data_IF_495487973219
#
_entry.id   IF_495487973219
#
_cell.length_a   1.000
_cell.length_b   1.000
_cell.length_c   1.000
_cell.angle_alpha   90.00
_cell.angle_beta   90.00
_cell.angle_gamma   90.00
#
_symmetry.space_group_name_H-M   'P 1'
#
loop_
_entity.id
_entity.type
_entity.pdbx_description
1 polymer ?
#
# COMPACT_ATOMS: atom_id res chain seq x y z
N UNK A 1 23.67 -21.96 22.95
CA UNK A 1 22.43 -21.83 23.76
C UNK A 1 21.70 -20.50 23.98
N UNK A 2 20.63 -20.22 23.80
CA UNK A 2 19.97 -19.22 24.32
C UNK A 2 19.75 -18.66 25.30
N UNK A 3 20.16 -17.52 26.22
CA UNK A 3 20.04 -17.49 27.36
C UNK A 3 18.85 -16.62 27.61
N UNK A 4 18.21 -16.26 28.86
CA UNK A 4 17.81 -15.17 29.32
C UNK A 4 18.35 -13.96 29.53
N UNK A 5 17.30 -13.07 28.88
CA UNK A 5 18.63 -11.62 28.74
C UNK A 5 17.53 -10.60 29.57
N UNK A 6 18.24 -9.69 30.66
CA UNK A 6 17.41 -9.06 31.78
C UNK A 6 17.93 -8.24 30.83
N UNK A 7 16.49 -7.00 30.93
CA UNK A 7 16.30 -5.74 30.20
C UNK A 7 17.62 -4.95 30.97
N UNK A 8 17.73 -3.87 29.74
CA UNK A 8 19.38 -3.22 30.18
C UNK A 8 18.91 -1.82 30.55
N UNK A 9 17.70 -1.36 30.65
CA UNK A 9 17.20 -0.14 31.05
C UNK A 9 15.53 -0.17 31.55
N UNK A 10 15.19 0.14 32.91
CA UNK A 10 13.30 -0.12 33.59
C UNK A 10 13.14 1.11 32.48
N UNK A 11 13.17 1.87 31.48
CA UNK A 11 12.83 2.53 30.63
C UNK A 11 12.88 1.97 29.16
N UNK A 12 12.80 0.48 29.35
CA UNK A 12 12.93 0.21 27.64
C UNK A 12 11.41 -0.54 27.31
N UNK A 13 11.46 -0.27 26.09
CA UNK A 13 9.90 -1.09 25.21
C UNK A 13 10.51 -2.16 24.39
N UNK A 14 10.08 -2.87 25.00
CA UNK A 14 10.84 -4.62 24.25
C UNK A 14 9.71 -4.74 22.61
N UNK A 15 10.52 -5.36 22.08
CA UNK A 15 9.84 -6.28 20.88
C UNK A 15 8.47 -6.66 21.08
N UNK A 16 7.92 -6.57 19.81
CA UNK A 16 6.54 -6.92 19.90
C UNK A 16 5.58 -5.91 20.76
N UNK A 17 6.30 -5.08 21.47
CA UNK A 17 5.38 -3.56 21.78
C UNK A 17 4.51 -3.12 20.77
N UNK A 18 3.53 -2.22 20.86
CA UNK A 18 2.55 -1.92 19.73
C UNK A 18 2.27 -0.37 20.87
N UNK A 19 2.44 0.61 19.37
CA UNK A 19 2.21 1.90 19.55
C UNK A 19 1.18 2.52 18.60
N UNK A 20 0.34 3.03 19.69
CA UNK A 20 -1.32 2.68 18.84
C UNK A 20 -1.08 4.65 18.20
N UNK A 21 -1.54 4.46 16.80
CA UNK A 21 -1.38 5.85 16.61
C UNK A 21 -2.80 6.42 15.17
N UNK A 22 -2.95 7.08 15.06
CA UNK A 22 -3.61 7.38 13.82
C UNK A 22 -2.99 8.33 12.50
N UNK A 23 -3.33 8.43 11.28
CA UNK A 23 -2.93 9.32 10.56
C UNK A 23 -3.34 10.13 10.70
N UNK A 24 -2.41 11.47 10.32
CA UNK A 24 -2.53 13.00 10.17
C UNK A 24 -2.80 13.22 8.61
N UNK A 25 -1.53 12.49 7.83
CA UNK A 25 -1.58 12.86 6.57
C UNK A 25 -2.21 11.85 5.59
N UNK A 26 -2.74 11.71 4.59
CA UNK A 26 -3.70 10.46 3.94
C UNK A 26 -1.65 9.74 3.16
N UNK A 27 -2.31 8.77 2.73
CA UNK A 27 -1.52 8.15 1.42
C UNK A 27 -1.89 8.21 0.26
N UNK A 28 -1.45 8.67 -0.85
CA UNK A 28 -1.58 8.01 -2.14
C UNK A 28 -0.21 7.23 -2.63
N UNK A 29 -0.35 5.76 -3.05
CA UNK A 29 0.59 4.99 -3.74
C UNK A 29 1.00 5.44 -4.79
N UNK A 30 0.35 6.40 -5.72
CA UNK A 30 0.91 6.74 -7.11
C UNK A 30 2.30 7.44 -7.05
N UNK A 31 2.72 7.96 -5.73
CA UNK A 31 3.90 8.53 -5.86
C UNK A 31 4.52 8.22 -4.41
N UNK A 32 5.68 7.56 -4.27
CA UNK A 32 6.44 7.79 -2.61
C UNK A 32 6.47 8.83 -1.80
N UNK A 33 6.46 8.50 -0.41
CA UNK A 33 6.42 10.23 0.09
C UNK A 33 6.40 9.62 1.59
N UNK A 34 6.45 10.99 2.16
CA UNK A 34 6.35 11.29 4.17
C UNK A 34 5.40 11.10 4.42
N UNK A 35 4.90 10.44 5.77
CA UNK A 35 3.38 10.29 6.03
C UNK A 35 3.72 10.30 7.59
N UNK A 36 3.08 11.23 8.10
CA UNK A 36 2.81 11.82 9.61
C UNK A 36 1.26 10.72 10.44
N UNK A 37 1.82 10.58 11.49
CA UNK A 37 0.75 10.17 12.27
C UNK A 37 0.99 10.57 13.84
N UNK A 38 -0.15 10.64 14.60
CA UNK A 38 -0.08 11.02 15.88
C UNK A 38 -0.54 9.95 17.21
N UNK A 39 0.46 9.73 17.94
CA UNK A 39 0.32 8.79 18.81
C UNK A 39 -1.09 8.86 20.01
N UNK A 40 -1.82 8.04 19.98
CA UNK A 40 -3.31 7.91 20.35
C UNK A 40 -3.67 7.78 21.42
N UNK A 41 -2.91 6.82 22.63
CA UNK A 41 -2.49 6.13 23.61
C UNK A 41 -1.43 6.17 24.22
N UNK A 42 -1.28 6.63 25.33
CA UNK A 42 0.50 6.60 25.99
C UNK A 42 0.60 4.71 26.11
N UNK A 43 2.14 4.90 25.97
CA UNK A 43 3.42 4.04 25.95
C UNK A 43 3.83 3.80 26.85
N UNK A 44 3.73 2.62 28.13
CA UNK A 44 4.70 2.68 29.03
C UNK A 44 5.64 1.66 29.03
N UNK A 45 6.78 1.51 29.58
CA UNK A 45 7.51 0.63 29.99
C UNK A 45 6.82 -0.96 29.87
N UNK A 46 7.90 -1.92 28.77
CA UNK A 46 7.44 -3.07 29.33
C UNK A 46 7.96 -3.92 30.45
N UNK A 47 8.77 -3.65 31.43
CA UNK A 47 9.50 -4.43 31.74
C UNK A 47 8.46 -3.98 33.12
N UNK A 48 8.03 -3.12 33.75
CA UNK A 48 7.21 -3.50 34.94
C UNK A 48 6.14 -2.31 34.54
N UNK A 49 6.20 -1.53 33.42
CA UNK A 49 4.59 -0.77 33.07
C UNK A 49 4.19 1.00 33.49
N UNK A 50 5.22 1.17 34.60
CA UNK A 50 5.36 2.26 35.62
C UNK A 50 5.40 3.70 34.88
N UNK A 51 6.66 3.77 33.94
CA UNK A 51 7.19 4.83 33.24
C UNK A 51 6.21 4.65 31.77
N UNK A 52 6.01 5.56 32.09
CA UNK A 52 5.54 6.53 30.66
C UNK A 52 6.95 7.06 29.92
N UNK A 53 6.99 6.01 28.37
CA UNK A 53 7.54 6.26 27.28
C UNK A 53 7.40 7.24 26.62
N UNK A 54 6.15 6.90 25.53
CA UNK A 54 5.40 7.98 24.60
C UNK A 54 4.40 8.08 25.06
N UNK A 55 4.30 9.57 25.07
CA UNK A 55 3.13 10.09 25.46
C UNK A 55 2.58 10.15 24.32
N UNK A 56 0.50 10.13 24.88
CA UNK A 56 -0.32 10.49 23.75
C UNK A 56 -0.34 12.28 23.10
N UNK A 57 -0.05 12.03 21.94
CA UNK A 57 0.07 13.15 21.17
C UNK A 57 1.47 13.51 20.27
N UNK A 58 2.63 12.28 20.61
CA UNK A 58 3.77 11.78 20.26
C UNK A 58 3.61 11.95 18.34
N UNK A 59 4.49 12.63 17.67
CA UNK A 59 4.44 12.66 16.48
C UNK A 59 4.94 11.48 15.74
N UNK A 60 4.74 10.39 14.61
CA UNK A 60 5.11 9.04 14.23
C UNK A 60 5.40 9.88 12.29
N UNK A 61 7.14 10.08 12.39
CA UNK A 61 7.38 10.26 10.97
C UNK A 61 7.66 8.91 10.17
N UNK A 62 7.37 8.65 9.41
CA UNK A 62 7.43 7.69 8.31
C UNK A 62 7.57 8.00 7.08
N UNK A 63 7.99 6.75 5.78
CA UNK A 63 7.77 6.96 4.74
C UNK A 63 7.19 5.37 4.19
N UNK A 64 6.05 6.10 2.62
CA UNK A 64 5.38 4.66 2.48
C UNK A 64 5.84 4.97 0.74
N UNK A 65 6.06 3.67 -0.19
CA UNK A 65 6.60 3.32 -0.85
C UNK A 65 5.45 3.14 -2.19
N UNK A 66 5.75 3.53 -3.49
CA UNK A 66 4.60 3.17 -4.33
C UNK A 66 4.57 2.22 -4.84
N UNK A 67 5.79 1.01 -4.86
CA UNK A 67 5.44 -0.04 -5.66
C UNK A 67 4.52 -0.78 -4.96
N UNK A 68 3.25 -0.81 -5.53
CA UNK A 68 2.02 -2.01 -5.48
C UNK A 68 2.26 -2.75 -6.64
N UNK A 69 2.53 -4.09 -6.34
CA UNK A 69 2.66 -4.95 -7.13
C UNK A 69 1.30 -5.13 -8.10
N UNK A 70 1.22 -5.86 -8.90
CA UNK A 70 -0.20 -6.76 -9.17
C UNK A 70 -0.91 -7.39 -8.21
N UNK A 71 -2.30 -7.14 -7.86
CA UNK A 71 -2.69 -7.95 -6.57
C UNK A 71 -2.47 -7.54 -5.02
N UNK A 72 -1.93 -6.55 -4.57
CA UNK A 72 -1.22 -5.77 -3.95
C UNK A 72 -2.48 -4.59 -3.55
N UNK A 73 -3.00 -4.84 -2.51
CA UNK A 73 -4.16 -4.18 -1.78
C UNK A 73 -3.52 -3.23 -0.64
N UNK A 74 -2.58 -3.47 -0.12
CA UNK A 74 -1.48 -2.68 1.02
C UNK A 74 -0.41 -1.68 0.64
N UNK A 75 -0.91 -0.82 1.43
CA UNK A 75 0.68 0.40 1.65
C UNK A 75 1.36 0.08 2.56
N UNK A 76 2.61 0.07 2.22
CA UNK A 76 3.63 -0.51 3.31
C UNK A 76 4.14 1.00 3.65
N UNK A 77 4.10 0.82 5.19
CA UNK A 77 5.13 1.82 6.05
C UNK A 77 5.49 1.29 6.55
N UNK A 78 6.85 2.38 6.68
CA UNK A 78 8.02 2.74 7.78
C UNK A 78 7.80 3.93 8.62
N UNK A 79 7.97 3.25 9.79
CA UNK A 79 7.97 4.68 10.84
C UNK A 79 9.79 4.64 11.52
N UNK A 80 10.35 5.99 10.96
CA UNK A 80 11.31 6.22 10.86
C UNK A 80 11.93 7.13 12.26
N UNK A 81 10.89 7.87 12.82
CA UNK A 81 11.18 8.27 14.22
C UNK A 81 10.01 8.70 14.93
N UNK A 82 10.43 8.89 15.98
CA UNK A 82 8.70 8.88 17.06
C UNK A 82 9.45 11.02 17.65
N UNK A 83 8.73 11.77 17.54
CA UNK A 83 8.71 13.12 18.10
C UNK A 83 7.62 13.10 19.29
N UNK A 84 8.34 13.51 20.97
CA UNK A 84 7.84 13.43 21.76
C UNK A 84 7.21 14.98 22.05
N UNK A 85 6.26 14.95 22.50
CA UNK A 85 6.08 16.67 22.93
C UNK A 85 6.76 17.67 23.62
N UNK A 86 7.73 17.13 24.59
CA UNK A 86 9.09 17.65 24.84
C UNK A 86 10.14 18.41 23.93
N UNK A 87 10.29 17.79 22.90
CA UNK A 87 10.82 18.16 21.89
C UNK A 87 12.08 16.88 21.64
N UNK A 88 11.56 15.65 22.60
CA UNK A 88 13.09 14.54 22.55
C UNK A 88 12.12 13.96 21.26
N UNK A 89 13.15 13.07 20.87
CA UNK A 89 12.84 12.12 19.49
C UNK A 89 13.46 11.07 19.84
N UNK A 90 12.97 9.47 19.24
CA UNK A 90 13.88 8.71 18.80
C UNK A 90 13.97 7.93 17.84
N UNK A 91 15.04 7.87 16.90
CA UNK A 91 14.92 7.08 15.29
C UNK A 91 14.62 5.70 15.29
N UNK A 92 13.63 5.02 14.67
CA UNK A 92 13.04 3.65 14.78
C UNK A 92 13.29 2.98 13.11
N UNK A 93 13.07 2.04 12.86
CA UNK A 93 12.89 1.58 11.68
C UNK A 93 11.85 0.75 11.56
N UNK A 94 10.52 0.68 12.41
CA UNK A 94 9.36 -0.08 12.61
C UNK A 94 8.43 -0.26 11.60
N UNK A 95 7.88 -1.02 10.87
CA UNK A 95 6.90 -1.66 10.27
C UNK A 95 5.73 -0.89 10.69
N UNK A 96 4.79 -0.30 9.83
CA UNK A 96 3.28 -0.17 9.94
C UNK A 96 2.79 -1.03 9.76
N UNK A 97 1.55 -1.55 10.85
CA UNK A 97 0.47 -2.02 10.39
C UNK A 97 -0.95 -1.46 11.02
N UNK A 98 -2.34 -2.30 10.34
CA UNK A 98 -3.58 -1.86 10.27
C UNK A 98 -4.13 -2.18 11.90
N UNK A 99 -5.19 -1.32 12.21
CA UNK A 99 -5.76 -1.70 13.64
C UNK A 99 -5.89 -3.33 13.77
N UNK A 100 -5.68 -3.91 12.94
CA UNK A 100 -5.49 -5.58 13.43
C UNK A 100 -4.28 -5.91 13.50
N UNK A 101 -3.45 -5.44 13.17
CA UNK A 101 -1.71 -6.27 13.27
C UNK A 101 -1.47 -6.71 11.88
N UNK A 102 -2.09 -6.80 10.79
CA UNK A 102 -1.85 -6.85 9.37
C UNK A 102 -0.53 -5.73 9.05
N UNK A 103 0.22 -6.39 8.23
CA UNK A 103 1.44 -5.33 7.53
C UNK A 103 0.87 -4.50 6.61
N UNK A 104 0.86 -2.95 6.60
CA UNK A 104 0.61 -1.84 5.68
C UNK A 104 -0.91 -1.88 6.08
N UNK A 105 -1.49 -0.81 5.25
CA UNK A 105 -2.83 -0.44 5.21
C UNK A 105 -3.70 -0.49 4.60
N UNK A 106 -4.43 -0.91 4.14
CA UNK A 106 -5.90 -1.35 3.46
C UNK A 106 -6.89 -0.15 3.46
N UNK A 107 -7.57 0.36 3.05
CA UNK A 107 -8.55 1.58 2.46
C UNK A 107 -9.20 1.57 1.20
N UNK A 108 -8.81 2.34 0.56
CA UNK A 108 -9.70 2.04 -0.82
C UNK A 108 -8.52 1.78 -2.02
N UNK A 109 -8.85 0.90 -2.71
CA UNK A 109 -7.84 0.70 -3.76
C UNK A 109 -8.18 0.80 -5.29
N UNK A 110 -8.53 1.82 -5.86
CA UNK A 110 -9.06 1.97 -7.44
C UNK A 110 -7.79 1.02 -8.49
N UNK A 111 -8.48 0.38 -9.24
CA UNK A 111 -7.67 -0.69 -9.91
C UNK A 111 -7.93 -0.76 -11.20
N UNK A 112 -8.76 0.84 -11.53
CA UNK A 112 -9.30 1.06 -12.93
C UNK A 112 -9.50 0.38 -13.99
N UNK A 113 -10.45 -0.45 -13.98
CA UNK A 113 -10.90 -1.41 -14.44
C UNK A 113 -11.94 -0.95 -15.27
N UNK A 114 -12.28 0.34 -14.69
CA UNK A 114 -13.29 1.31 -16.21
C UNK A 114 -12.54 1.28 -17.15
N UNK A 115 -11.74 1.79 -17.19
CA UNK A 115 -10.23 1.76 -18.73
C UNK A 115 -10.86 0.03 -19.69
N UNK A 116 -10.21 -1.15 -18.41
CA UNK A 116 -9.88 -2.19 -19.17
C UNK A 116 -11.57 -2.19 -19.77
N UNK A 117 -12.62 -2.26 -19.06
CA UNK A 117 -13.79 -2.74 -19.78
C UNK A 117 -14.46 -1.90 -21.23
N UNK A 118 -13.96 -0.73 -20.94
CA UNK A 118 -14.36 0.19 -21.64
C UNK A 118 -13.27 -0.03 -23.24
N UNK A 119 -11.77 -0.57 -22.67
CA UNK A 119 -11.23 -0.97 -23.98
C UNK A 119 -11.60 -2.14 -24.94
N UNK A 120 -12.23 -3.27 -23.65
CA UNK A 120 -12.52 -4.37 -24.35
C UNK A 120 -13.74 -4.25 -24.82
N UNK A 121 -14.60 -3.70 -24.46
CA UNK A 121 -15.88 -3.32 -25.35
C UNK A 121 -15.73 -2.80 -27.15
N UNK A 122 -15.01 -1.80 -26.97
CA UNK A 122 -14.79 -1.15 -28.11
C UNK A 122 -13.79 -1.96 -29.08
N UNK A 123 -13.09 -3.42 -28.57
CA UNK A 123 -12.59 -4.61 -29.48
C UNK A 123 -13.61 -5.54 -29.80
N UNK A 124 -14.18 -5.59 -28.88
CA UNK A 124 -15.58 -6.56 -29.11
C UNK A 124 -16.29 -5.68 -30.27
N UNK A 125 -16.35 -4.77 -30.06
CA UNK A 125 -17.66 -3.80 -31.18
C UNK A 125 -17.36 -3.98 -32.61
N UNK A 126 -15.67 -3.52 -32.64
CA UNK A 126 -14.52 -3.51 -34.07
C UNK A 126 -14.43 -4.90 -34.18
N UNK A 127 -14.42 -6.39 -33.78
CA UNK A 127 -14.45 -7.11 -33.98
C UNK A 127 -15.90 -7.67 -34.42
N UNK A 128 -17.01 -7.59 -33.91
CA UNK A 128 -18.12 -7.80 -34.37
C UNK A 128 -18.17 -6.98 -36.20
N UNK A 129 -18.05 -6.10 -35.99
CA UNK A 129 -18.02 -4.99 -37.51
C UNK A 129 -17.45 -5.52 -38.39
N UNK A 130 -16.51 -6.10 -38.08
CA UNK A 130 -15.66 -6.71 -39.38
C UNK A 130 -16.08 -8.42 -39.96
N UNK A 131 -16.64 -9.09 -39.19
CA UNK A 131 -17.20 -10.02 -39.09
C UNK A 131 -18.90 -9.82 -40.16
N UNK A 132 -19.08 -8.58 -40.28
CA UNK A 132 -20.54 -7.93 -40.85
C UNK A 132 -20.41 -6.98 -42.02
N UNK A 133 -19.51 -7.44 -42.40
CA UNK A 133 -19.18 -7.00 -43.65
C UNK A 133 -19.83 -7.36 -45.18
N UNK A 134 -20.30 -6.98 -45.50
CA UNK A 134 -21.09 -7.52 -47.16
C UNK A 134 -20.02 -8.36 -48.07
N UNK A 135 -20.43 -9.26 -47.44
CA UNK A 135 -19.82 -10.40 -48.71
C UNK A 135 -20.33 -10.01 -49.92
N UNK A 136 -19.08 -10.05 -51.17
CA UNK A 136 -19.00 -10.76 -51.84
C UNK A 136 -17.42 -11.26 -52.94
N UNK A 137 -17.19 -11.90 -53.57
CA UNK A 137 -16.43 -13.22 -53.26
C UNK A 137 -15.42 -12.83 -54.09
N UNK A 138 -14.22 -12.75 -53.03
CA UNK A 138 -12.45 -12.79 -53.96
C UNK A 138 -11.55 -13.31 -52.71
N UNK A 139 -11.60 -14.29 -53.85
CA UNK A 139 -10.08 -14.49 -52.26
C UNK A 139 -8.98 -13.81 -51.87
N UNK A 140 -8.73 -12.24 -52.13
CA UNK A 140 -8.38 -10.67 -51.94
C UNK A 140 -9.86 -10.65 -50.35
N UNK A 141 -10.91 -10.62 -50.63
CA UNK A 141 -11.70 -10.71 -49.37
C UNK A 141 -11.53 -11.25 -48.08
N UNK A 142 -11.02 -12.45 -48.68
CA UNK A 142 -10.48 -13.62 -47.32
C UNK A 142 -9.15 -13.53 -46.48
N UNK A 143 -8.10 -12.99 -47.26
CA UNK A 143 -7.23 -12.52 -47.19
C UNK A 143 -7.23 -11.37 -46.09
N UNK A 144 -7.97 -10.27 -46.62
CA UNK A 144 -8.85 -8.94 -45.95
C UNK A 144 -8.74 -8.94 -44.39
N UNK A 145 -10.28 -10.13 -44.62
CA UNK A 145 -11.04 -10.07 -43.43
C UNK A 145 -10.03 -11.39 -42.29
N UNK A 146 -9.08 -12.15 -43.05
CA UNK A 146 -7.64 -12.64 -41.66
C UNK A 146 -7.43 -11.93 -41.50
N UNK A 147 -6.28 -10.68 -41.77
CA UNK A 147 -5.53 -9.98 -41.23
C UNK A 147 -6.41 -8.89 -40.90
N UNK A 148 -7.35 -8.50 -40.99
CA UNK A 148 -8.23 -7.97 -40.33
C UNK A 148 -8.62 -8.21 -38.49
N UNK A 149 -9.27 -9.50 -38.50
CA UNK A 149 -9.27 -10.57 -37.55
C UNK A 149 -8.18 -10.72 -36.90
N UNK A 150 -7.15 -10.90 -37.39
CA UNK A 150 -6.30 -11.41 -36.42
C UNK A 150 -5.72 -10.04 -35.84
N UNK A 151 -5.47 -8.66 -36.86
CA UNK A 151 -5.16 -7.40 -35.96
C UNK A 151 -6.01 -7.50 -34.47
N UNK A 152 -6.94 -6.93 -35.02
CA UNK A 152 -8.05 -7.07 -33.96
C UNK A 152 -7.74 -7.36 -32.31
N UNK A 153 -7.82 -9.25 -32.95
CA UNK A 153 -7.36 -9.62 -31.63
C UNK A 153 -6.06 -9.69 -30.90
N UNK A 154 -5.20 -9.04 -31.93
CA UNK A 154 -4.14 -9.14 -31.06
C UNK A 154 -3.88 -7.59 -30.61
N UNK A 155 -4.69 -6.40 -31.39
CA UNK A 155 -4.98 -5.37 -31.11
C UNK A 155 -5.70 -5.31 -29.37
N UNK A 156 -6.93 -6.09 -29.33
CA UNK A 156 -7.46 -6.21 -27.93
C UNK A 156 -6.53 -6.61 -27.14
N UNK A 157 -5.65 -7.75 -27.29
CA UNK A 157 -4.93 -8.38 -26.44
C UNK A 157 -3.96 -7.55 -25.49
N UNK A 158 -3.14 -6.71 -26.65
CA UNK A 158 -1.97 -5.72 -26.02
C UNK A 158 -2.69 -4.80 -25.55
N UNK A 159 -4.20 -4.19 -25.97
CA UNK A 159 -5.20 -3.53 -24.40
C UNK A 159 -5.09 -3.98 -23.34
N UNK A 160 -5.58 -5.25 -23.30
CA UNK A 160 -5.17 -6.60 -21.89
C UNK A 160 -4.28 -6.20 -21.31
N UNK A 161 -3.13 -6.38 -21.95
CA UNK A 161 -1.98 -6.89 -21.33
C UNK A 161 -1.39 -5.05 -20.84
N UNK A 162 -1.33 -4.26 -21.84
CA UNK A 162 -0.81 -2.98 -21.38
C UNK A 162 -2.32 -2.22 -19.96
N UNK A 163 -4.03 -2.67 -19.87
CA UNK A 163 -4.42 -2.24 -18.83
C UNK A 163 -3.99 -3.31 -17.59
N UNK A 164 -3.59 -4.45 -17.70
CA UNK A 164 -3.22 -5.17 -17.00
C UNK A 164 -1.93 -4.56 -16.18
N UNK A 165 -0.66 -4.36 -16.81
CA UNK A 165 0.53 -3.31 -16.45
C UNK A 165 0.24 -2.10 -15.90
N UNK A 166 -1.06 -1.46 -15.77
CA UNK A 166 -1.25 -0.09 -14.61
C UNK A 166 -1.55 -0.89 -13.62
N UNK A 167 -0.88 0.22 -12.43
CA UNK A 167 -0.79 -0.50 -11.09
C UNK A 167 -1.91 0.17 -10.25
N UNK A 168 -2.58 -0.70 -9.33
CA UNK A 168 -3.73 -0.07 -8.89
C UNK A 168 -3.20 0.88 -8.15
N UNK A 169 -4.14 2.17 -7.59
CA UNK A 169 -3.93 3.26 -7.07
C UNK A 169 -4.60 2.75 -5.25
N UNK A 170 -3.92 3.18 -4.36
CA UNK A 170 -4.11 2.58 -2.93
C UNK A 170 -3.97 4.05 -2.09
N UNK A 171 -5.43 4.55 -1.94
CA UNK A 171 -5.49 5.35 -0.87
C UNK A 171 -5.95 5.23 0.44
N UNK A 172 -5.13 5.71 1.14
CA UNK A 172 -5.42 5.58 2.78
C UNK A 172 -5.72 7.29 3.57
N UNK A 173 -7.15 7.35 4.10
CA UNK A 173 -7.63 8.86 4.40
C UNK A 173 -6.60 9.06 5.53
N UNK A 174 -6.54 10.64 5.66
CA UNK A 174 -6.40 10.85 7.52
C UNK A 174 -7.05 10.44 8.33
N UNK A 175 -6.74 10.59 9.51
CA UNK A 175 -7.43 9.71 10.33
C UNK A 175 -7.52 8.11 10.77
N UNK A 176 -6.70 7.89 9.64
CA UNK A 176 -6.62 6.01 9.84
C UNK A 176 -5.75 5.57 10.60
N UNK A 177 -6.83 4.56 11.31
CA UNK A 177 -5.66 4.00 12.59
C UNK A 177 -5.27 3.06 12.13
N UNK A 178 -3.30 3.43 12.74
CA UNK A 178 -2.54 2.61 12.56
C UNK A 178 -1.55 1.98 14.19
N UNK A 179 -0.92 0.99 13.76
CA UNK A 179 -0.43 0.42 14.30
C UNK A 179 1.22 0.31 14.33
N UNK A 180 2.14 0.61 15.33
CA UNK A 180 3.66 0.49 14.45
C UNK A 180 3.98 -0.53 15.94
N UNK A 181 4.64 -1.82 14.89
CA UNK A 181 4.93 -3.04 16.05
C UNK A 181 6.74 -2.50 16.12
N UNK A 182 7.20 -2.78 17.39
CA UNK A 182 8.26 -2.28 17.50
C UNK A 182 8.63 -3.60 17.52
N UNK A 183 9.91 -4.02 16.91
CA UNK A 183 10.90 -4.72 15.95
C UNK A 183 12.27 -5.85 16.93
N UNK A 184 12.69 -4.30 17.48
CA UNK A 184 13.52 -4.61 18.45
C UNK A 184 13.27 -3.27 19.97
N UNK A 185 14.22 -4.16 20.49
CA UNK A 185 14.16 -2.95 22.32
C UNK A 185 14.65 -1.95 21.77
N UNK A 186 13.93 -1.09 22.55
CA UNK A 186 13.91 0.48 22.39
C UNK A 186 14.27 1.01 23.71
N UNK A 187 15.18 1.80 24.29
CA UNK A 187 15.96 2.31 25.38
C UNK A 187 15.37 3.76 25.38
N UNK A 188 14.70 4.57 26.33
CA UNK A 188 14.59 5.29 26.85
C UNK A 188 15.59 6.45 27.85
N UNK A 189 15.59 7.59 28.13
CA UNK A 189 16.31 8.20 28.92
C UNK A 189 15.40 8.68 30.39
#
# INVERSE_FOLDING_TARGET
>A
PDRVQDPLSPYQLMAGSLIPASLITGINSDLPGTVIAQVTQNVYDTVRGQHLLIPQGSRLLGRYQSEVSFGQDRALVVWDRILMPDGSSITISEPGSDASGYAGLKDRTDHHWDKVFAAAGLATLLGIGAELGPGDDGNIERAIRRGTTDTINEAGQRAVDRSLSVQPSITIRPGWPVRVIVTKDLVFR
#
